data_IF_946995985807
#
_entry.id   IF_946995985807
#
_cell.length_a   1.000
_cell.length_b   1.000
_cell.length_c   1.000
_cell.angle_alpha   90.00
_cell.angle_beta   90.00
_cell.angle_gamma   90.00
#
_symmetry.space_group_name_H-M   'P 1'
#
loop_
_entity.id
_entity.type
_entity.pdbx_description
1 polymer ?
#
# COMPACT_ATOMS: atom_id res chain seq x y z
N UNK A 1 0.58 9.99 -1.01
CA UNK A 1 1.75 10.81 -1.58
C UNK A 1 3.18 9.89 -1.48
N UNK A 2 3.25 9.00 -3.18
CA UNK A 2 4.24 8.20 -2.94
C UNK A 2 6.03 8.78 -2.85
N UNK A 3 5.96 9.83 -4.06
CA UNK A 3 6.85 10.61 -3.74
C UNK A 3 6.89 11.45 -2.85
N UNK A 4 6.49 11.82 -1.69
CA UNK A 4 5.81 12.67 -0.58
C UNK A 4 5.74 14.24 -1.16
N UNK A 5 5.77 14.33 -2.27
CA UNK A 5 4.73 15.97 -2.48
C UNK A 5 3.94 16.12 -2.98
N UNK A 6 3.41 14.97 -3.81
CA UNK A 6 2.33 15.02 -4.97
C UNK A 6 1.10 14.05 -4.69
N UNK A 7 -0.26 14.56 -4.05
CA UNK A 7 -0.94 13.72 -3.82
C UNK A 7 -1.72 12.47 -5.01
N UNK A 8 -1.64 11.47 -4.97
CA UNK A 8 -2.18 10.20 -6.30
C UNK A 8 -3.07 9.36 -5.85
N UNK A 9 -4.12 9.02 -6.59
CA UNK A 9 -5.07 7.99 -6.47
C UNK A 9 -4.34 6.66 -6.33
N UNK A 10 -5.12 5.74 -5.48
CA UNK A 10 -4.37 4.50 -5.75
C UNK A 10 -6.10 3.33 -5.16
N UNK A 11 -6.31 2.59 -6.43
CA UNK A 11 -7.47 1.43 -6.28
C UNK A 11 -7.21 0.23 -6.54
N UNK A 12 -7.76 -0.80 -5.48
CA UNK A 12 -7.39 -1.60 -6.00
C UNK A 12 -8.39 -2.82 -6.58
N UNK A 13 -8.08 -3.78 -7.87
CA UNK A 13 -8.80 -4.15 -8.95
C UNK A 13 -9.39 -5.86 -8.58
N UNK A 14 -10.66 -5.95 -9.11
CA UNK A 14 -11.63 -7.39 -8.71
C UNK A 14 -10.04 -8.48 -9.62
N UNK A 15 -9.43 -7.97 -10.30
CA UNK A 15 -8.23 -8.95 -11.66
C UNK A 15 -7.09 -8.87 -10.15
N UNK A 16 -6.94 -8.46 -9.24
CA UNK A 16 -5.62 -8.76 -8.49
C UNK A 16 -4.71 -7.31 -8.69
N UNK A 17 -4.78 -6.45 -9.43
CA UNK A 17 -4.26 -5.61 -10.04
C UNK A 17 -4.23 -4.18 -8.79
N UNK A 18 -3.42 -3.04 -8.17
CA UNK A 18 -3.70 -2.38 -8.23
C UNK A 18 -2.67 -1.10 -9.21
N UNK A 19 -4.07 -0.10 -9.48
CA UNK A 19 -4.16 0.79 -10.11
C UNK A 19 -3.38 2.30 -9.28
N UNK A 20 -2.56 3.03 -9.85
CA UNK A 20 -2.02 3.90 -9.43
C UNK A 20 -2.29 5.37 -10.55
N UNK A 21 -2.88 6.39 -10.24
CA UNK A 21 -3.09 7.55 -10.85
C UNK A 21 -2.40 8.96 -9.86
N UNK A 22 -1.18 9.30 -11.07
CA UNK A 22 -0.62 10.57 -10.11
C UNK A 22 -0.76 11.58 -11.20
N UNK A 23 -1.72 12.82 -11.30
CA UNK A 23 -1.91 13.75 -12.19
C UNK A 23 -0.95 14.91 -12.49
N UNK A 24 0.45 14.44 -11.51
CA UNK A 24 1.64 15.58 -11.69
C UNK A 24 2.27 14.61 -12.07
N UNK A 25 2.00 12.93 -12.62
CA UNK A 25 3.66 12.47 -13.37
C UNK A 25 3.56 13.45 -14.78
N UNK A 26 4.80 14.47 -15.15
CA UNK A 26 4.83 14.75 -16.01
C UNK A 26 4.98 13.40 -17.38
N UNK A 27 3.98 13.63 -18.13
CA UNK A 27 3.62 12.71 -19.45
C UNK A 27 4.82 13.23 -20.65
N UNK A 28 5.96 12.31 -20.63
CA UNK A 28 6.80 12.41 -21.71
C UNK A 28 6.21 12.46 -22.87
N UNK A 29 5.46 13.44 -23.66
CA UNK A 29 5.11 14.22 -24.44
C UNK A 29 4.31 13.25 -25.44
N UNK A 30 4.66 11.92 -25.55
CA UNK A 30 3.71 11.33 -26.85
C UNK A 30 2.71 10.10 -26.33
N UNK A 31 2.29 10.08 -24.97
CA UNK A 31 1.85 8.85 -24.14
C UNK A 31 0.73 9.20 -23.91
N UNK A 32 -0.75 10.00 -24.88
CA UNK A 32 -1.61 9.93 -23.81
C UNK A 32 -2.55 9.15 -23.31
N UNK A 33 -2.33 8.00 -23.21
CA UNK A 33 -2.47 6.50 -22.38
C UNK A 33 -1.82 6.47 -21.06
N UNK A 34 -1.00 7.08 -20.50
CA UNK A 34 0.15 6.32 -19.65
C UNK A 34 0.19 7.09 -18.10
N UNK A 35 -1.46 7.99 -18.18
CA UNK A 35 -1.89 7.98 -16.85
C UNK A 35 -1.80 7.30 -15.42
N UNK A 36 -1.76 5.72 -15.73
CA UNK A 36 -2.16 5.30 -14.67
C UNK A 36 -0.58 3.81 -14.88
N UNK A 37 -0.35 3.89 -13.80
CA UNK A 37 1.02 2.32 -13.49
C UNK A 37 -0.36 1.61 -12.68
N UNK A 38 0.25 0.10 -13.13
CA UNK A 38 -0.63 -0.87 -12.70
C UNK A 38 0.50 -1.76 -12.41
N UNK A 39 0.20 -2.13 -10.78
CA UNK A 39 1.11 -3.45 -9.42
C UNK A 39 0.04 -4.65 -10.11
N UNK A 40 1.11 -5.17 -9.87
CA UNK A 40 0.61 -6.41 -9.96
C UNK A 40 0.16 -7.61 -8.39
N UNK A 41 -0.42 -7.62 -8.17
CA UNK A 41 -0.60 -8.60 -6.76
C UNK A 41 -0.95 -10.28 -7.28
N UNK A 42 -1.47 -10.44 -8.42
CA UNK A 42 -1.43 -11.72 -8.72
C UNK A 42 -2.87 -12.02 -7.75
N UNK A 43 -3.27 -11.71 -7.14
CA UNK A 43 -4.23 -12.56 -5.89
C UNK A 43 -5.18 -11.48 -6.01
N UNK A 44 -6.46 -12.08 -4.92
CA UNK A 44 -7.42 -11.29 -4.49
C UNK A 44 -7.05 -10.34 -3.65
N UNK A 45 -7.00 -8.89 -3.80
CA UNK A 45 -6.83 -7.82 -2.69
C UNK A 45 -8.31 -7.70 -1.63
N UNK A 46 -7.83 -7.90 -0.91
CA UNK A 46 -9.22 -7.55 0.64
C UNK A 46 -8.55 -6.46 1.61
N UNK A 47 -7.97 -5.84 1.69
CA UNK A 47 -7.66 -4.59 1.60
C UNK A 47 -6.46 -4.17 1.23
N UNK A 48 -6.52 -2.38 0.94
CA UNK A 48 -5.50 -1.62 0.74
C UNK A 48 -5.36 -0.34 1.69
N UNK A 49 -4.20 0.13 2.29
CA UNK A 49 -4.15 1.83 2.83
C UNK A 49 -2.76 1.77 2.46
N UNK A 50 -2.62 3.67 2.64
CA UNK A 50 -1.42 3.93 2.15
C UNK A 50 -0.70 4.89 3.44
N UNK A 51 0.14 5.10 4.21
CA UNK A 51 0.86 6.15 4.86
C UNK A 51 2.71 5.80 5.33
N UNK A 52 3.32 6.63 5.99
CA UNK A 52 4.77 6.34 5.79
C UNK A 52 5.24 5.85 6.76
N UNK A 53 5.49 4.06 6.94
CA UNK A 53 5.38 3.39 7.83
C UNK A 53 6.53 3.46 8.56
N UNK A 54 7.60 4.89 8.37
CA UNK A 54 8.47 4.74 9.33
C UNK A 54 8.78 6.43 9.36
N UNK A 55 8.85 6.81 10.66
CA UNK A 55 8.55 8.21 11.21
C UNK A 55 9.65 9.41 10.85
N UNK A 56 10.74 8.76 10.25
CA UNK A 56 11.68 9.75 9.16
C UNK A 56 11.46 9.58 7.65
N UNK A 57 10.27 8.86 7.60
CA UNK A 57 9.63 9.20 6.16
C UNK A 57 8.88 9.90 5.49
N UNK A 58 9.11 10.97 4.45
CA UNK A 58 7.98 12.14 4.33
C UNK A 58 7.20 11.92 2.47
N UNK A 59 7.09 10.86 3.21
CA UNK A 59 6.40 9.71 1.31
C UNK A 59 5.79 8.31 1.99
N UNK A 60 4.47 7.74 1.50
CA UNK A 60 4.05 7.00 1.82
C UNK A 60 3.93 5.69 1.04
N UNK A 61 4.49 4.51 1.84
CA UNK A 61 4.06 3.14 1.36
C UNK A 61 2.74 2.67 1.04
N UNK A 62 2.63 1.54 0.13
CA UNK A 62 1.33 0.96 0.18
C UNK A 62 1.68 0.09 0.46
N UNK A 63 0.37 -0.61 1.62
CA UNK A 63 0.06 -1.58 2.28
C UNK A 63 -1.43 -2.18 1.62
N UNK A 64 -0.82 -3.41 0.99
CA UNK A 64 -2.18 -4.65 0.40
C UNK A 64 -2.05 -6.00 1.19
N UNK A 65 -3.47 -5.99 1.76
CA UNK A 65 -3.99 -7.38 2.01
C UNK A 65 -4.68 -8.11 1.18
N UNK A 66 -4.19 -9.17 1.52
CA UNK A 66 -5.14 -10.37 0.32
C UNK A 66 -5.27 -11.36 1.60
N UNK A 67 -5.95 -12.66 0.94
CA UNK A 67 -6.04 -13.45 2.40
C UNK A 67 -5.40 -14.21 3.36
N UNK A 68 -4.26 -14.08 2.82
CA UNK A 68 -2.93 -14.81 3.65
C UNK A 68 -2.10 -14.16 4.10
N UNK A 69 -2.19 -12.83 3.07
CA UNK A 69 -0.50 -12.15 2.95
C UNK A 69 -1.00 -10.88 3.37
N UNK A 70 0.23 -10.01 4.09
CA UNK A 70 0.52 -8.21 3.94
C UNK A 70 1.63 -8.14 3.18
N UNK A 71 1.24 -7.31 2.15
CA UNK A 71 2.63 -6.55 1.37
C UNK A 71 2.86 -5.45 2.18
N UNK A 72 3.94 -4.88 1.78
CA UNK A 72 4.50 -3.59 2.49
C UNK A 72 5.16 -2.96 0.71
N UNK A 73 4.72 -1.79 -0.12
CA UNK A 73 5.13 -1.40 -1.40
C UNK A 73 5.44 -0.22 -1.71
N UNK A 74 7.23 0.05 -1.86
CA UNK A 74 7.87 1.23 -1.73
C UNK A 74 7.40 1.30 -3.33
N UNK A 75 5.79 2.32 -3.79
CA UNK A 75 5.79 2.66 -5.26
C UNK A 75 7.20 3.15 -6.13
N UNK A 76 7.33 4.14 -5.71
CA UNK A 76 8.70 5.06 -6.23
C UNK A 76 9.51 4.25 -6.58
N UNK A 77 10.45 3.67 -5.49
CA UNK A 77 11.57 2.53 -5.68
C UNK A 77 11.08 1.48 -6.42
N UNK A 78 9.88 0.98 -7.04
CA UNK A 78 9.47 -0.45 -7.39
C UNK A 78 9.88 -1.32 -6.51
N UNK A 79 10.05 -1.32 -5.29
CA UNK A 79 10.50 -2.42 -3.96
C UNK A 79 9.55 -3.03 -3.45
N UNK A 80 9.58 -4.00 -2.83
CA UNK A 80 8.85 -4.56 -1.70
C UNK A 80 9.98 -4.13 -0.27
N UNK A 81 8.97 -3.41 0.28
CA UNK A 81 9.72 -2.89 2.01
C UNK A 81 9.67 -4.42 3.26
N UNK A 82 8.51 -4.99 2.73
CA UNK A 82 8.51 -6.71 3.72
C UNK A 82 7.32 -7.24 3.57
N UNK A 83 6.98 -8.52 3.30
CA UNK A 83 6.36 -9.76 2.62
C UNK A 83 5.79 -10.30 3.93
N UNK A 84 4.69 -10.49 4.60
CA UNK A 84 4.08 -11.32 5.73
C UNK A 84 3.10 -11.87 5.13
N UNK A 85 3.12 -12.88 6.10
CA UNK A 85 2.27 -13.83 6.40
C UNK A 85 1.05 -13.45 7.15
N UNK A 86 -0.09 -13.43 7.19
CA UNK A 86 -1.34 -13.30 7.97
C UNK A 86 -1.93 -14.18 7.95
N UNK A 87 -2.03 -15.89 8.24
CA UNK A 87 -2.96 -16.89 8.05
C UNK A 87 -4.39 -16.58 8.94
N UNK A 88 -5.04 -15.96 9.14
CA UNK A 88 -6.22 -15.29 9.52
C UNK A 88 -6.56 -14.26 8.39
N UNK A 89 -5.97 -14.27 7.40
CA UNK A 89 -6.04 -13.06 6.44
C UNK A 89 -6.23 -11.94 6.50
N UNK A 90 -5.89 -10.61 5.92
CA UNK A 90 -6.07 -9.07 6.01
C UNK A 90 -7.07 -8.82 5.58
N UNK A 91 -8.33 -8.72 6.44
CA UNK A 91 -9.58 -8.00 6.10
C UNK A 91 -9.73 -6.59 6.10
N UNK A 92 -9.21 -6.12 6.67
CA UNK A 92 -9.43 -4.75 6.92
C UNK A 92 -7.78 -4.25 7.01
N UNK A 93 -7.15 -3.13 6.86
CA UNK A 93 -5.96 -2.59 7.08
C UNK A 93 -6.13 -1.12 7.51
N UNK A 94 -5.20 -1.20 8.55
CA UNK A 94 -4.61 0.58 8.91
C UNK A 94 -3.09 0.83 9.13
N UNK A 95 -3.02 2.07 8.51
CA UNK A 95 -2.01 2.32 8.90
C UNK A 95 -2.20 3.46 9.76
N UNK A 96 -1.25 3.76 11.34
CA UNK A 96 -1.38 4.34 12.41
C UNK A 96 -0.27 3.71 13.96
N UNK A 97 -0.83 4.66 14.60
CA UNK A 97 -0.10 4.54 16.09
C UNK A 97 -0.79 4.53 17.04
N UNK A 98 -0.95 3.32 17.52
CA UNK A 98 -1.87 2.83 18.65
C UNK A 98 -1.14 2.93 20.02
N UNK A 99 -1.73 3.65 20.89
CA UNK A 99 -1.39 4.01 22.17
C UNK A 99 -0.25 4.49 22.42
N UNK A 100 0.36 5.33 21.56
CA UNK A 100 1.71 5.75 21.99
C UNK A 100 3.14 4.82 21.69
N UNK A 101 2.26 3.77 20.92
CA UNK A 101 4.05 2.80 19.87
C UNK A 101 4.99 3.85 19.56
N UNK A 102 5.94 3.12 19.79
CA UNK A 102 7.00 4.00 19.49
C UNK A 102 7.44 4.38 18.08
N UNK A 103 6.75 3.91 16.87
CA UNK A 103 6.58 4.01 15.70
C UNK A 103 4.86 4.04 15.33
N UNK A 104 4.72 4.34 14.06
CA UNK A 104 3.52 3.57 13.17
C UNK A 104 3.54 1.97 12.64
N UNK A 105 2.56 1.68 12.70
CA UNK A 105 2.20 0.20 12.37
C UNK A 105 1.35 0.00 11.42
N UNK A 106 1.45 -0.45 10.51
CA UNK A 106 0.20 -1.60 9.92
C UNK A 106 -0.73 -2.43 10.55
N UNK A 107 -1.97 -2.01 11.00
CA UNK A 107 -2.67 -2.76 11.58
C UNK A 107 -3.63 -3.67 10.91
N UNK A 108 -3.29 -4.98 10.77
CA UNK A 108 -4.17 -5.84 9.83
C UNK A 108 -5.30 -6.09 11.41
N UNK A 109 -6.31 -6.25 10.73
CA UNK A 109 -7.81 -6.87 10.85
C UNK A 109 -7.58 -8.17 10.16
N UNK A 110 -7.90 -9.33 10.72
CA UNK A 110 -8.62 -11.30 10.26
C UNK A 110 -9.37 -11.40 10.36
N UNK A 111 -10.03 -12.28 10.43
CA UNK A 111 -11.22 -13.10 11.24
C UNK A 111 -11.57 -12.85 12.58
N UNK A 112 -10.56 -13.29 13.41
CA UNK A 112 -10.58 -13.43 14.94
C UNK A 112 -9.28 -12.39 15.65
N UNK A 113 -8.52 -11.84 14.81
CA UNK A 113 -6.82 -11.21 15.22
C UNK A 113 -6.76 -10.32 14.60
N UNK A 114 -6.14 -8.99 15.44
CA UNK A 114 -5.48 -8.15 14.89
C UNK A 114 -3.98 -8.12 15.00
N UNK A 115 -3.47 -8.00 14.22
CA UNK A 115 -2.08 -8.19 14.58
C UNK A 115 -1.30 -6.41 14.06
N UNK A 116 -0.23 -6.40 14.58
CA UNK A 116 0.68 -5.16 14.28
C UNK A 116 2.00 -5.30 13.46
N UNK A 117 2.33 -4.30 12.28
CA UNK A 117 3.71 -4.64 12.01
C UNK A 117 4.40 -3.61 11.69
N UNK A 118 5.79 -3.71 11.66
CA UNK A 118 6.88 -2.43 11.41
C UNK A 118 8.00 -2.89 10.56
#
# INVERSE_FOLDING_TARGET
>A
KWDGKHTSLCCGTSAGKILIHNPYERQIKDDENNELRFLNINRKITAIDAGPLHPNLEYDLLLVGTQTNLLCYDVEKNSDIFYKDVADGAHALLYGRPGGAPAPLAVVGGNCSIQGFD
#
